data_IF_296139983543
#
_entry.id   IF_296139983543
#
_cell.length_a   1.000
_cell.length_b   1.000
_cell.length_c   1.000
_cell.angle_alpha   90.00
_cell.angle_beta   90.00
_cell.angle_gamma   90.00
#
_symmetry.space_group_name_H-M   'P 1'
#
loop_
_entity.id
_entity.type
_entity.pdbx_description
1 polymer ?
#
# COMPACT_ATOMS: atom_id res chain seq x y z
N UNK A 1 5.78 53.62 -4.24
CA UNK A 1 4.46 52.84 -3.96
C UNK A 1 4.02 51.93 -4.07
N UNK A 2 3.61 51.70 -3.35
CA UNK A 2 3.07 49.89 -2.10
C UNK A 2 2.42 49.31 -3.08
N UNK A 3 2.37 48.40 -3.58
CA UNK A 3 1.57 47.41 -5.05
C UNK A 3 1.09 45.91 -4.10
N UNK A 4 0.85 45.90 -2.63
CA UNK A 4 0.82 45.23 -2.02
C UNK A 4 -0.21 44.68 -1.59
N UNK A 5 -1.56 44.95 -2.12
CA UNK A 5 -3.01 44.57 -2.23
C UNK A 5 -3.43 43.51 -1.96
N UNK A 6 -3.16 42.49 -3.17
CA UNK A 6 -4.40 41.37 -3.53
C UNK A 6 -3.88 40.08 -3.87
N UNK A 7 -2.25 39.77 -3.55
CA UNK A 7 -1.65 38.40 -3.27
C UNK A 7 -1.20 38.67 -2.09
N UNK A 8 -1.25 38.99 -1.17
CA UNK A 8 -1.39 38.44 0.14
C UNK A 8 -2.41 38.27 0.99
N UNK A 9 -4.15 39.07 0.45
CA UNK A 9 -5.38 38.29 0.98
C UNK A 9 -5.06 37.30 0.42
N UNK A 10 -4.86 36.57 -0.51
CA UNK A 10 -4.95 35.49 -1.19
C UNK A 10 -4.49 34.22 -0.41
N UNK A 11 -3.00 34.30 -0.16
CA UNK A 11 -1.86 33.54 0.58
C UNK A 11 -2.70 33.35 2.18
N UNK A 12 -2.91 34.33 2.58
CA UNK A 12 -3.52 34.32 4.18
C UNK A 12 -5.08 33.42 4.08
N UNK A 13 -5.66 33.74 2.63
CA UNK A 13 -7.11 32.86 2.52
C UNK A 13 -6.84 31.61 2.19
N UNK A 14 -5.70 31.00 1.56
CA UNK A 14 -5.30 29.59 1.51
C UNK A 14 -4.92 28.72 2.71
N UNK A 15 -4.48 28.99 3.61
CA UNK A 15 -3.80 29.15 4.98
C UNK A 15 -5.07 28.77 5.92
N UNK A 16 -6.26 29.78 5.78
CA UNK A 16 -7.45 29.40 6.75
C UNK A 16 -8.41 28.84 6.07
N UNK A 17 -8.23 28.15 4.82
CA UNK A 17 -9.08 26.83 4.19
C UNK A 17 -8.04 25.33 4.57
N UNK A 18 -6.88 25.78 4.77
CA UNK A 18 -6.38 24.48 5.32
C UNK A 18 -6.43 24.18 6.23
N UNK A 19 -6.25 24.87 6.94
CA UNK A 19 -6.54 25.30 8.97
C UNK A 19 -8.25 24.20 9.57
N UNK A 20 -9.36 24.57 8.20
CA UNK A 20 -10.64 24.26 8.64
C UNK A 20 -10.54 22.40 8.61
N UNK A 21 -9.76 21.87 7.91
CA UNK A 21 -9.61 20.53 7.51
C UNK A 21 -9.26 19.30 9.09
N UNK A 22 -8.51 20.35 10.08
CA UNK A 22 -7.83 19.58 10.84
C UNK A 22 -8.95 19.50 12.56
N UNK A 23 -9.64 20.45 12.18
CA UNK A 23 -10.63 20.63 13.23
C UNK A 23 -11.98 20.19 13.16
N UNK A 24 -12.52 19.76 12.32
CA UNK A 24 -14.05 18.72 11.85
C UNK A 24 -14.05 17.63 11.69
N UNK A 25 -12.70 16.83 11.83
CA UNK A 25 -12.73 15.45 11.80
C UNK A 25 -13.01 15.00 13.45
N UNK A 26 -14.27 14.75 14.03
CA UNK A 26 -14.57 13.82 14.85
C UNK A 26 -14.47 12.86 14.83
N UNK A 27 -13.84 11.99 15.17
CA UNK A 27 -13.79 10.83 15.41
C UNK A 27 -15.06 10.07 15.02
N UNK A 28 -15.23 9.25 13.78
CA UNK A 28 -16.95 8.71 14.31
C UNK A 28 -16.58 7.32 15.21
N UNK A 29 -17.91 7.60 16.04
CA UNK A 29 -17.83 6.19 17.15
C UNK A 29 -17.74 4.98 16.27
N UNK A 30 -16.63 4.19 17.37
CA UNK A 30 -16.27 3.12 17.13
C UNK A 30 -16.54 2.18 16.03
N UNK A 31 -16.45 2.39 14.59
CA UNK A 31 -17.24 1.59 13.79
C UNK A 31 -16.72 0.15 14.36
N UNK A 32 -17.85 -1.06 14.19
CA UNK A 32 -16.91 -2.74 14.32
C UNK A 32 -15.84 -3.17 13.57
N UNK A 33 -14.93 -3.56 14.21
CA UNK A 33 -13.64 -3.59 13.28
C UNK A 33 -14.04 -3.92 11.75
N UNK A 34 -13.13 -3.63 10.60
CA UNK A 34 -13.86 -3.56 9.38
C UNK A 34 -13.40 -4.68 9.25
N UNK A 35 -14.57 -5.62 8.23
CA UNK A 35 -14.38 -7.09 8.07
C UNK A 35 -12.80 -7.42 7.33
N UNK A 36 -11.96 -8.18 7.91
CA UNK A 36 -10.51 -8.56 7.25
C UNK A 36 -10.63 -7.82 5.72
N UNK A 37 -9.68 -6.61 5.83
CA UNK A 37 -9.70 -6.13 4.64
C UNK A 37 -9.39 -7.10 3.54
N UNK A 38 -10.33 -7.04 2.61
CA UNK A 38 -10.34 -7.62 1.48
C UNK A 38 -8.83 -7.79 0.66
N UNK A 39 -7.91 -8.35 0.95
CA UNK A 39 -6.22 -7.58 0.63
C UNK A 39 -6.91 -8.09 -0.98
N UNK A 40 -7.48 -6.74 -1.57
CA UNK A 40 -7.65 -6.04 -2.74
C UNK A 40 -5.99 -6.59 -3.91
N UNK A 41 -5.36 -7.77 -3.79
CA UNK A 41 -4.00 -8.27 -4.30
C UNK A 41 -3.97 -7.71 -5.80
N UNK A 42 -3.98 -6.53 -5.78
CA UNK A 42 -2.92 -6.18 -7.48
C UNK A 42 -1.75 -7.20 -7.55
N UNK A 43 -1.51 -7.82 -8.42
CA UNK A 43 -0.04 -8.72 -8.87
C UNK A 43 0.53 -7.45 -10.47
N UNK A 44 -0.10 -6.60 -10.84
CA UNK A 44 0.05 -5.78 -11.91
C UNK A 44 1.03 -4.52 -10.88
N UNK A 45 2.14 -4.58 -11.37
CA UNK A 45 3.23 -3.66 -11.63
C UNK A 45 3.14 -2.46 -12.41
N UNK A 46 2.10 -2.32 -13.33
CA UNK A 46 1.78 -1.13 -14.09
C UNK A 46 1.61 -0.08 -13.21
N UNK A 47 1.14 0.09 -12.40
CA UNK A 47 1.06 1.30 -11.16
C UNK A 47 2.06 1.62 -10.38
N UNK A 48 3.46 0.77 -9.62
CA UNK A 48 4.28 1.49 -9.32
C UNK A 48 5.23 1.55 -10.45
N UNK A 49 5.23 0.98 -11.44
CA UNK A 49 6.41 1.03 -12.48
C UNK A 49 6.06 2.39 -12.84
N UNK A 50 5.08 3.15 -13.43
CA UNK A 50 4.73 4.42 -14.09
C UNK A 50 5.01 5.50 -12.54
N UNK A 51 4.69 5.03 -11.44
CA UNK A 51 4.95 5.90 -10.11
C UNK A 51 6.76 6.27 -10.31
N UNK A 52 7.39 4.95 -10.82
CA UNK A 52 9.08 5.27 -10.44
C UNK A 52 9.19 5.94 -11.36
N UNK A 53 8.80 5.80 -12.45
CA UNK A 53 9.67 6.29 -14.06
C UNK A 53 9.21 8.29 -13.73
N UNK A 54 7.98 8.44 -12.83
CA UNK A 54 7.78 9.83 -12.54
C UNK A 54 8.69 10.33 -11.43
N UNK A 55 9.00 9.75 -10.50
CA UNK A 55 9.82 10.04 -9.31
C UNK A 55 11.59 10.23 -9.80
N UNK A 56 11.86 9.43 -10.99
CA UNK A 56 13.02 9.66 -11.19
C UNK A 56 12.97 10.75 -11.92
N UNK A 57 12.30 10.74 -13.34
CA UNK A 57 12.05 12.28 -14.05
C UNK A 57 11.78 13.41 -13.12
N UNK A 58 11.44 13.43 -12.43
CA UNK A 58 10.91 14.27 -11.43
C UNK A 58 12.44 14.88 -10.10
N UNK A 59 12.93 13.60 -10.31
CA UNK A 59 14.45 13.73 -9.23
C UNK A 59 15.13 14.19 -10.19
N UNK A 60 15.54 13.82 -11.49
CA UNK A 60 16.79 14.44 -12.20
C UNK A 60 16.16 16.08 -12.36
N UNK A 61 14.98 15.83 -12.53
CA UNK A 61 14.56 17.87 -12.64
C UNK A 61 14.59 18.82 -11.76
N UNK A 62 14.50 17.83 -10.07
CA UNK A 62 15.06 18.84 -9.45
C UNK A 62 16.30 19.37 -9.25
N UNK A 63 17.42 17.75 -9.47
CA UNK A 63 19.06 18.15 -9.90
C UNK A 63 18.81 19.02 -10.23
N UNK A 64 18.35 19.22 -11.77
CA UNK A 64 18.75 20.51 -12.77
C UNK A 64 18.50 21.91 -12.45
N UNK A 65 17.60 21.11 -11.78
CA UNK A 65 16.75 22.75 -11.16
C UNK A 65 17.76 23.50 -10.13
N UNK A 66 18.24 22.80 -8.83
CA UNK A 66 19.57 22.45 -7.96
C UNK A 66 20.65 23.17 -8.61
N UNK A 67 21.02 22.83 -10.10
CA UNK A 67 22.42 23.08 -10.37
C UNK A 67 22.53 24.23 -11.17
N UNK A 68 21.29 24.77 -11.50
CA UNK A 68 21.13 25.53 -13.00
C UNK A 68 21.12 27.46 -11.35
N UNK A 69 21.88 28.51 -12.47
CA UNK A 69 22.02 29.81 -12.15
C UNK A 69 20.64 30.60 -12.21
N UNK A 70 19.32 30.09 -12.14
CA UNK A 70 18.15 30.77 -12.75
C UNK A 70 17.77 31.51 -11.73
N UNK A 71 16.94 32.52 -11.43
CA UNK A 71 16.30 33.36 -10.58
C UNK A 71 15.08 32.13 -10.16
N UNK A 72 14.38 31.61 -10.73
CA UNK A 72 13.60 30.62 -9.93
C UNK A 72 13.79 29.07 -9.82
N UNK A 73 15.27 28.41 -9.94
CA UNK A 73 16.18 27.16 -9.51
C UNK A 73 15.84 27.16 -8.80
N UNK A 74 15.02 27.44 -7.17
CA UNK A 74 15.11 27.32 -5.80
C UNK A 74 13.37 26.51 -6.09
N UNK A 75 12.22 27.20 -6.57
CA UNK A 75 10.77 26.68 -6.64
C UNK A 75 10.85 25.57 -7.78
N UNK A 76 11.32 25.71 -9.00
CA UNK A 76 11.92 24.44 -9.91
C UNK A 76 12.35 23.15 -9.29
N UNK A 77 13.15 23.14 -7.78
CA UNK A 77 13.64 22.37 -7.15
C UNK A 77 12.84 21.81 -5.97
N UNK A 78 11.63 23.04 -5.43
CA UNK A 78 11.00 22.49 -4.35
C UNK A 78 9.91 21.68 -5.28
N UNK A 79 9.37 22.41 -6.95
CA UNK A 79 8.42 21.59 -7.05
C UNK A 79 8.95 20.21 -7.59
N UNK A 80 9.78 19.78 -8.11
CA UNK A 80 10.53 18.25 -8.69
C UNK A 80 10.78 17.35 -7.63
N UNK A 81 11.26 18.09 -6.82
CA UNK A 81 11.60 17.61 -5.80
C UNK A 81 10.09 16.54 -4.50
N UNK A 82 9.38 17.60 -4.78
CA UNK A 82 8.18 17.21 -4.44
C UNK A 82 7.53 16.14 -5.01
N UNK A 83 7.33 16.16 -6.03
CA UNK A 83 6.96 15.05 -7.36
C UNK A 83 7.60 13.97 -7.16
N UNK A 84 9.08 14.16 -7.03
CA UNK A 84 10.06 12.35 -6.83
C UNK A 84 9.57 11.78 -5.70
N UNK A 85 9.67 12.69 -4.52
CA UNK A 85 9.32 12.10 -3.42
C UNK A 85 7.64 11.29 -3.00
N UNK A 86 7.23 12.09 -3.48
CA UNK A 86 5.49 11.80 -3.54
C UNK A 86 5.31 10.88 -4.51
N UNK A 87 5.70 10.40 -5.58
CA UNK A 87 5.81 9.79 -6.53
C UNK A 87 6.62 8.16 -6.00
N UNK A 88 8.19 8.29 -5.59
CA UNK A 88 9.07 7.51 -4.79
C UNK A 88 8.22 6.78 -3.84
N UNK A 89 7.54 7.27 -2.80
CA UNK A 89 6.48 6.82 -1.79
C UNK A 89 5.40 5.97 -2.61
N UNK A 90 4.96 6.34 -3.39
CA UNK A 90 3.73 5.61 -3.84
C UNK A 90 4.28 4.39 -4.65
N UNK A 91 5.30 4.48 -5.21
CA UNK A 91 5.95 3.41 -5.97
C UNK A 91 6.38 2.34 -5.04
N UNK A 92 7.09 2.59 -3.87
CA UNK A 92 7.80 1.86 -3.00
C UNK A 92 6.31 1.03 -2.31
N UNK A 93 4.83 1.20 -1.90
CA UNK A 93 4.31 1.46 -1.35
C UNK A 93 3.58 0.49 -2.65
N UNK A 94 3.36 0.41 -3.53
CA UNK A 94 2.73 -0.28 -4.83
C UNK A 94 3.67 -1.54 -4.90
N UNK A 95 4.75 -1.38 -5.11
CA UNK A 95 6.18 -2.80 -4.80
C UNK A 95 5.55 -3.52 -4.02
N UNK A 96 5.83 -3.17 -2.24
CA UNK A 96 5.95 -3.62 -1.59
C UNK A 96 3.85 -4.65 -1.36
N UNK A 97 3.35 -3.96 -1.87
CA UNK A 97 1.94 -4.83 -2.02
C UNK A 97 2.16 -6.01 -3.12
N UNK A 98 2.54 -5.73 -4.05
CA UNK A 98 2.73 -6.58 -5.25
C UNK A 98 3.46 -7.75 -4.71
N UNK A 99 5.02 -7.53 -4.07
CA UNK A 99 5.25 -8.40 -3.21
C UNK A 99 4.83 -9.28 -2.69
N UNK A 100 4.05 -8.79 -2.08
CA UNK A 100 2.99 -9.62 -0.82
C UNK A 100 1.98 -10.54 -1.28
N UNK A 101 1.48 -9.90 -2.47
CA UNK A 101 0.58 -10.49 -2.90
C UNK A 101 1.30 -11.66 -3.83
N UNK A 102 2.68 -11.45 -4.53
CA UNK A 102 3.24 -12.89 -5.60
C UNK A 102 3.54 -13.92 -4.63
N UNK A 103 4.28 -13.18 -3.25
CA UNK A 103 4.30 -14.34 -1.61
C UNK A 103 3.57 -15.36 -1.72
N UNK A 104 2.58 -14.75 -1.36
CA UNK A 104 1.24 -15.31 -1.45
C UNK A 104 0.55 -16.31 -2.21
N UNK A 105 0.79 -15.98 -3.43
CA UNK A 105 0.57 -16.86 -4.11
C UNK A 105 1.29 -18.14 -4.90
N UNK A 106 2.72 -17.66 -4.70
CA UNK A 106 3.58 -18.80 -4.65
C UNK A 106 3.69 -19.75 -3.64
N UNK A 107 2.91 -19.61 -2.42
CA UNK A 107 2.69 -20.70 -1.14
C UNK A 107 2.10 -21.84 -1.67
N UNK A 108 2.50 -23.01 -1.48
CA UNK A 108 1.97 -24.24 -2.48
C UNK A 108 0.94 -24.51 -1.40
N UNK A 109 0.17 -24.95 -2.52
CA UNK A 109 -1.42 -25.23 -2.09
C UNK A 109 -1.61 -25.94 -0.91
N UNK A 110 -2.22 -26.06 -0.28
CA UNK A 110 -2.74 -26.62 1.09
C UNK A 110 -2.51 -27.68 1.01
N UNK A 111 -1.58 -28.91 1.08
CA UNK A 111 -1.62 -30.17 1.08
C UNK A 111 -2.97 -31.31 1.32
N UNK A 112 -3.65 -31.95 0.70
CA UNK A 112 -4.63 -32.45 0.91
C UNK A 112 -4.89 -32.61 2.28
N UNK A 113 -5.72 -32.61 3.22
CA UNK A 113 -6.04 -32.54 4.54
C UNK A 113 -6.12 -34.32 5.00
N UNK A 114 -4.99 -34.38 5.88
CA UNK A 114 -4.98 -35.64 6.54
C UNK A 114 -6.47 -36.19 6.06
N UNK A 115 -6.44 -37.36 5.02
CA UNK A 115 -7.57 -38.15 4.87
C UNK A 115 -7.88 -38.85 6.61
N UNK A 116 -8.96 -38.95 6.59
CA UNK A 116 -9.71 -39.39 7.53
C UNK A 116 -9.06 -40.76 8.15
N UNK A 117 -8.78 -41.09 9.26
CA UNK A 117 -7.84 -42.29 9.72
C UNK A 117 -8.62 -43.39 9.47
N UNK A 118 -7.99 -44.26 8.61
CA UNK A 118 -8.26 -45.52 7.93
C UNK A 118 -8.78 -45.98 9.07
N UNK A 119 -9.97 -46.81 8.11
CA UNK A 119 -11.12 -47.53 9.30
C UNK A 119 -10.19 -48.74 9.98
N UNK A 120 -9.72 -48.51 11.10
CA UNK A 120 -9.53 -49.00 11.66
C UNK A 120 -9.87 -50.89 11.66
N UNK A 121 -9.02 -51.69 11.33
CA UNK A 121 -9.55 -53.20 11.23
C UNK A 121 -10.19 -53.69 12.80
N UNK A 122 -11.97 -53.44 12.69
CA UNK A 122 -12.23 -53.75 13.47
C UNK A 122 -11.92 -55.13 14.05
N UNK A 123 -11.12 -56.15 14.82
CA UNK A 123 -11.10 -57.33 15.59
C UNK A 123 -11.79 -57.93 16.16
N UNK A 124 -12.66 -58.46 15.04
CA UNK A 124 -14.31 -59.18 15.15
C UNK A 124 -13.87 -60.03 16.72
N UNK A 125 -14.46 -59.79 17.73
CA UNK A 125 -14.45 -60.35 19.06
C UNK A 125 -15.17 -61.50 18.80
N UNK A 126 -14.43 -63.26 18.45
CA UNK A 126 -15.73 -64.11 18.64
C UNK A 126 -15.24 -65.09 17.51
N UNK A 127 -14.46 -65.73 16.79
CA UNK A 127 -13.93 -66.58 15.95
C UNK A 127 -13.17 -67.66 17.33
N UNK A 128 -13.73 -68.48 18.04
CA UNK A 128 -13.41 -68.97 19.03
C UNK A 128 -13.17 -70.28 18.01
N UNK A 129 -11.70 -70.82 17.50
CA UNK A 129 -11.79 -72.05 17.10
C UNK A 129 -12.63 -73.22 17.89
N UNK A 130 -13.88 -73.84 17.70
CA UNK A 130 -14.55 -74.97 17.91
C UNK A 130 -13.82 -76.18 18.59
N UNK A 131 -13.86 -76.21 19.76
CA UNK A 131 -12.76 -77.75 20.21
C UNK A 131 -14.44 -79.07 19.82
N UNK A 132 -13.96 -79.58 18.77
CA UNK A 132 -15.02 -80.90 18.71
C UNK A 132 -14.65 -81.94 19.62
N UNK A 133 -15.53 -82.74 20.26
CA UNK A 133 -15.43 -83.60 21.61
C UNK A 133 -14.85 -84.91 20.39
#
# INVERSE_FOLDING_TARGET
MSRGGPLACAMTALLVTSACSFVLVRDPPARPPPPPAEVSCTTSAMVPGFDTAVAVLSAIGAVYFLTSDEDNAGIGAVVEGGLAIGFGVSAFKGWRSVGRCRGMQSAPPPGPAPGPPAPQPQIRPGIRPGIRP
#
